data_IF_350848214123
#
_entry.id   IF_350848214123
#
_cell.length_a   1.000
_cell.length_b   1.000
_cell.length_c   1.000
_cell.angle_alpha   90.00
_cell.angle_beta   90.00
_cell.angle_gamma   90.00
#
_symmetry.space_group_name_H-M   'P 1'
#
loop_
_entity.id
_entity.type
_entity.pdbx_description
1 polymer ?
#
# COMPACT_ATOMS: atom_id res chain seq x y z
N UNK A 1 8.52 23.32 3.60
CA UNK A 1 8.53 22.52 4.39
C UNK A 1 8.27 20.94 3.67
N UNK A 2 7.15 20.99 2.90
CA UNK A 2 7.05 19.54 2.35
C UNK A 2 7.97 18.70 1.29
N UNK A 3 8.90 19.85 0.99
CA UNK A 3 9.84 19.67 -0.30
C UNK A 3 11.21 18.81 0.50
N UNK A 4 10.97 19.11 1.74
CA UNK A 4 12.72 18.67 2.37
C UNK A 4 12.21 17.29 2.27
N UNK A 5 13.76 16.86 2.02
CA UNK A 5 14.44 15.63 1.86
C UNK A 5 14.41 14.81 2.71
N UNK A 6 14.11 15.25 4.28
CA UNK A 6 13.98 14.61 5.20
C UNK A 6 12.44 13.75 4.98
N UNK A 7 11.80 14.65 4.78
CA UNK A 7 9.80 14.22 4.93
C UNK A 7 9.64 13.38 3.42
N UNK A 8 10.52 13.74 2.37
CA UNK A 8 10.08 12.95 1.56
C UNK A 8 10.85 11.14 1.66
N UNK A 9 12.21 11.04 1.88
CA UNK A 9 12.33 9.87 2.62
C UNK A 9 11.80 9.01 3.15
N UNK A 10 11.19 9.74 4.34
CA UNK A 10 10.11 9.33 5.47
C UNK A 10 9.07 8.81 4.67
N UNK A 11 8.51 9.86 3.73
CA UNK A 11 6.97 9.04 3.19
C UNK A 11 7.43 8.67 2.40
N UNK A 12 8.43 7.99 1.72
CA UNK A 12 8.91 6.92 0.87
C UNK A 12 8.56 5.94 1.37
N UNK A 13 9.62 5.43 2.35
CA UNK A 13 9.93 4.43 3.22
C UNK A 13 8.52 3.77 3.53
N UNK A 14 7.67 5.24 4.00
CA UNK A 14 6.35 4.54 4.46
C UNK A 14 5.55 4.23 3.82
N UNK A 15 5.22 4.40 2.33
CA UNK A 15 4.49 3.53 1.15
C UNK A 15 5.03 2.20 0.58
N UNK A 16 6.49 2.38 1.00
CA UNK A 16 6.92 0.64 0.86
C UNK A 16 7.14 0.42 1.66
N UNK A 17 7.09 0.46 3.10
CA UNK A 17 6.74 -0.25 4.91
C UNK A 17 5.31 -0.96 4.37
N UNK A 18 4.34 0.40 4.11
CA UNK A 18 3.09 0.23 3.91
C UNK A 18 2.91 -1.43 2.95
N UNK A 19 3.47 -1.24 1.90
CA UNK A 19 3.25 -2.31 0.49
C UNK A 19 3.89 -3.78 1.07
N UNK A 20 5.19 -4.15 1.51
CA UNK A 20 5.95 -4.87 2.30
C UNK A 20 5.76 -5.55 3.64
N UNK A 21 5.80 -4.44 4.43
CA UNK A 21 5.40 -4.88 6.31
C UNK A 21 4.27 -5.98 6.41
N UNK A 22 3.38 -5.75 5.50
CA UNK A 22 2.25 -6.49 5.49
C UNK A 22 2.30 -7.84 5.93
N UNK A 23 3.71 -7.83 4.97
CA UNK A 23 3.78 -9.90 4.63
C UNK A 23 5.10 -9.99 5.18
N UNK A 24 6.25 -8.61 5.86
CA UNK A 24 7.31 -9.08 6.21
C UNK A 24 6.89 -9.07 8.21
N UNK A 25 6.08 -8.03 8.82
CA UNK A 25 6.17 -7.90 9.50
C UNK A 25 5.52 -8.64 10.72
N UNK A 26 6.03 -9.24 11.81
CA UNK A 26 5.89 -10.51 12.70
C UNK A 26 4.83 -10.10 13.50
N UNK A 27 4.13 -8.75 13.71
CA UNK A 27 2.90 -8.49 14.38
C UNK A 27 2.39 -7.49 13.48
N UNK A 28 0.61 -7.53 13.57
CA UNK A 28 0.31 -5.92 13.36
C UNK A 28 0.67 -4.39 13.95
N UNK A 29 1.37 -4.71 15.00
CA UNK A 29 1.74 -3.64 15.87
C UNK A 29 2.77 -3.44 15.48
N UNK A 30 3.43 -3.68 14.84
CA UNK A 30 4.73 -3.05 14.52
C UNK A 30 4.29 -2.52 12.89
N UNK A 31 3.52 -3.61 12.07
CA UNK A 31 2.95 -2.98 10.80
C UNK A 31 2.74 -1.45 11.41
N UNK A 32 1.66 -1.26 12.00
CA UNK A 32 0.93 -0.16 12.61
C UNK A 32 1.57 1.34 13.01
N UNK A 33 2.93 0.65 13.96
CA UNK A 33 3.72 1.84 14.12
C UNK A 33 4.64 2.32 13.11
N UNK A 34 5.13 1.49 12.12
CA UNK A 34 5.75 1.93 10.99
C UNK A 34 5.17 3.15 10.72
N UNK A 35 3.60 2.39 9.80
CA UNK A 35 2.87 3.44 9.29
C UNK A 35 2.33 4.65 9.95
N UNK A 36 2.32 4.73 11.40
CA UNK A 36 2.37 5.98 12.36
C UNK A 36 3.47 7.14 11.89
N UNK A 37 4.99 6.25 12.32
CA UNK A 37 6.06 6.71 11.80
C UNK A 37 6.18 7.49 11.02
N UNK A 38 6.10 6.74 9.58
CA UNK A 38 6.42 7.12 8.21
C UNK A 38 5.79 7.66 7.30
N UNK A 39 4.57 7.68 7.57
CA UNK A 39 3.11 8.08 6.69
C UNK A 39 2.19 9.08 7.56
N UNK A 40 1.66 8.45 8.96
CA UNK A 40 1.12 9.70 9.57
C UNK A 40 1.60 10.93 10.17
N UNK A 41 2.56 10.69 10.80
CA UNK A 41 3.38 11.87 11.47
C UNK A 41 4.03 13.12 10.53
N UNK A 42 4.58 12.66 9.50
CA UNK A 42 5.25 13.23 8.46
C UNK A 42 4.43 13.74 7.52
N UNK A 43 3.17 13.15 6.80
CA UNK A 43 1.84 14.08 6.22
C UNK A 43 1.18 14.99 7.49
N UNK A 44 1.17 14.73 8.72
CA UNK A 44 0.77 15.82 9.56
C UNK A 44 1.75 16.68 9.88
N UNK A 45 3.00 16.92 10.04
CA UNK A 45 4.00 17.75 10.00
C UNK A 45 3.85 18.57 8.63
N UNK A 46 3.55 18.13 7.65
CA UNK A 46 4.05 18.75 5.89
C UNK A 46 2.70 19.05 5.56
N UNK A 47 1.01 18.90 6.15
CA UNK A 47 0.06 18.64 5.50
C UNK A 47 -0.03 20.46 4.98
N UNK A 48 0.27 21.28 6.71
CA UNK A 48 0.01 22.55 6.38
C UNK A 48 0.50 23.89 5.43
N UNK A 49 1.94 22.71 5.26
CA UNK A 49 2.69 23.43 3.85
C UNK A 49 2.43 22.89 2.58
N UNK A 50 1.91 21.82 2.33
CA UNK A 50 1.81 21.57 1.53
C UNK A 50 -0.15 21.78 0.82
N UNK A 51 -0.52 22.40 1.65
CA UNK A 51 -2.05 22.94 1.41
C UNK A 51 -1.78 23.72 -0.49
N UNK A 52 -0.98 24.52 -0.88
CA UNK A 52 -1.09 24.50 -1.98
C UNK A 52 -1.42 23.43 -3.61
N UNK A 53 -0.58 22.26 -3.27
CA UNK A 53 -0.53 21.10 -3.49
C UNK A 53 -1.97 20.39 -3.42
N UNK A 54 -2.43 20.38 -2.15
CA UNK A 54 -3.68 19.65 -2.06
C UNK A 54 -4.55 20.56 -2.42
N UNK A 55 -4.57 21.41 -2.43
CA UNK A 55 -5.54 22.76 -3.39
C UNK A 55 -5.90 22.23 -5.17
N UNK A 56 -4.40 21.89 -5.33
CA UNK A 56 -4.13 21.49 -6.85
C UNK A 56 -5.20 20.31 -7.14
N UNK A 57 -4.81 19.02 -6.25
CA UNK A 57 -6.19 18.03 -6.31
C UNK A 57 -7.05 18.46 -6.08
N UNK A 58 -7.86 18.92 -5.29
CA UNK A 58 -9.24 19.58 -5.50
C UNK A 58 -9.53 20.22 -6.22
N UNK A 59 -8.75 21.08 -7.18
CA UNK A 59 -9.53 21.57 -8.40
C UNK A 59 -9.27 20.33 -9.47
N UNK A 60 -8.54 19.87 -9.61
CA UNK A 60 -8.13 18.46 -11.00
C UNK A 60 -9.04 17.87 -10.67
N UNK A 61 -9.65 16.97 -9.56
CA UNK A 61 -9.95 15.88 -8.96
C UNK A 61 -11.23 16.25 -7.80
N UNK A 62 -12.35 17.34 -8.28
CA UNK A 62 -13.28 17.60 -7.30
C UNK A 62 -14.39 16.53 -6.76
N UNK A 63 -14.66 15.95 -7.93
CA UNK A 63 -15.37 15.16 -7.77
C UNK A 63 -14.88 13.85 -6.94
N UNK A 64 -13.55 13.39 -7.09
CA UNK A 64 -13.03 12.08 -6.21
C UNK A 64 -12.85 12.93 -4.51
N UNK A 65 -12.23 14.09 -4.50
CA UNK A 65 -12.82 14.60 -3.19
C UNK A 65 -13.49 14.74 -2.48
N UNK A 66 -14.70 15.29 -3.41
CA UNK A 66 -16.01 15.06 -2.60
C UNK A 66 -16.36 13.98 -2.25
N UNK A 67 -16.36 12.72 -3.41
CA UNK A 67 -16.83 11.44 -2.74
C UNK A 67 -16.26 10.90 -1.55
N UNK A 68 -15.25 11.03 -1.67
CA UNK A 68 -14.25 10.67 -0.06
C UNK A 68 -14.34 11.20 0.92
N UNK A 69 -14.73 12.99 0.85
CA UNK A 69 -15.90 13.49 1.74
C UNK A 69 -16.84 12.72 2.55
N UNK A 70 -17.54 12.56 1.43
CA UNK A 70 -19.14 12.13 1.05
C UNK A 70 -19.32 10.50 2.15
N UNK A 71 -17.90 9.77 1.60
CA UNK A 71 -17.86 8.46 2.72
C UNK A 71 -17.54 8.73 3.66
N UNK A 72 -16.69 9.65 4.09
CA UNK A 72 -16.67 9.68 5.35
C UNK A 72 -17.07 10.37 6.40
N UNK A 73 -17.72 11.64 5.96
CA UNK A 73 -19.29 11.68 5.98
C UNK A 73 -20.34 10.84 7.12
N UNK A 74 -20.34 9.54 5.65
CA UNK A 74 -21.37 8.59 5.65
C UNK A 74 -20.99 7.76 6.71
N UNK A 75 -19.60 7.63 6.90
CA UNK A 75 -19.11 6.61 7.93
C UNK A 75 -19.16 7.18 9.18
N UNK A 76 -18.64 8.35 9.38
CA UNK A 76 -18.81 9.12 10.53
C UNK A 76 -20.97 9.05 11.34
N UNK A 77 -21.40 9.07 10.64
CA UNK A 77 -23.07 9.18 10.25
C UNK A 77 -23.27 7.80 10.88
N UNK A 78 -22.91 6.64 10.50
CA UNK A 78 -23.11 5.09 10.45
C UNK A 78 -22.54 4.98 11.76
N UNK A 79 -21.74 5.62 12.28
CA UNK A 79 -21.36 5.11 13.78
C UNK A 79 -21.69 5.81 14.75
N UNK A 80 -22.02 7.15 14.32
CA UNK A 80 -23.30 7.49 15.47
C UNK A 80 -24.76 6.28 15.87
N UNK A 81 -25.33 5.62 15.17
CA UNK A 81 -26.02 5.24 15.24
C UNK A 81 -26.12 3.78 15.06
N UNK A 82 -24.49 3.24 15.06
CA UNK A 82 -24.50 2.03 15.43
C UNK A 82 -23.87 1.52 16.70
N UNK A 83 -23.99 1.97 17.76
CA UNK A 83 -23.58 1.55 18.95
C UNK A 83 -21.91 1.30 19.06
N UNK A 84 -20.93 1.52 17.90
CA UNK A 84 -19.85 1.87 18.13
C UNK A 84 -18.87 2.50 18.99
N UNK A 85 -18.18 2.37 19.44
CA UNK A 85 -17.54 3.25 19.96
C UNK A 85 -17.22 5.03 19.37
N UNK A 86 -17.56 5.55 19.41
CA UNK A 86 -16.65 6.96 18.75
C UNK A 86 -14.84 6.87 18.81
N UNK A 87 -14.31 5.87 19.42
CA UNK A 87 -12.58 5.96 19.10
C UNK A 87 -12.50 5.56 18.07
N UNK A 88 -13.54 4.65 16.95
CA UNK A 88 -13.47 4.17 15.99
C UNK A 88 -12.95 5.53 14.91
N UNK A 89 -13.41 6.53 15.45
CA UNK A 89 -13.30 7.68 14.06
C UNK A 89 -12.31 7.80 14.02
N UNK A 90 -11.23 7.81 14.88
CA UNK A 90 -9.51 7.80 14.25
C UNK A 90 -8.91 7.38 13.38
N UNK A 91 -9.81 6.26 12.69
CA UNK A 91 -9.46 5.36 11.59
C UNK A 91 -10.05 6.37 10.20
N UNK A 92 -10.59 7.04 10.52
CA UNK A 92 -11.27 7.97 9.66
C UNK A 92 -10.29 8.54 9.23
N UNK A 93 -9.68 9.81 10.13
CA UNK A 93 -8.15 10.30 10.31
C UNK A 93 -6.94 9.80 9.61
N UNK A 94 -6.62 8.36 10.22
CA UNK A 94 -5.90 7.64 9.52
C UNK A 94 -5.77 7.25 8.43
N UNK A 95 -6.84 7.39 7.69
CA UNK A 95 -7.19 6.90 6.35
C UNK A 95 -7.21 8.40 5.89
N UNK A 96 -7.25 9.84 6.06
CA UNK A 96 -7.65 11.00 5.53
C UNK A 96 -6.27 11.11 5.20
N UNK A 97 -5.01 11.08 6.49
CA UNK A 97 -3.98 11.06 6.20
C UNK A 97 -3.44 10.11 5.40
N UNK A 98 -3.73 9.33 4.97
CA UNK A 98 -2.85 7.91 4.02
C UNK A 98 -3.18 8.67 2.89
N UNK A 99 -4.51 9.19 2.26
CA UNK A 99 -4.87 9.45 1.35
C UNK A 99 -4.10 10.71 0.62
N UNK A 100 -3.74 12.09 1.80
CA UNK A 100 -3.68 12.67 1.59
C UNK A 100 -1.69 13.02 1.06
N UNK A 101 -1.01 11.26 1.82
CA UNK A 101 0.53 11.06 1.93
C UNK A 101 0.56 11.23 0.24
N UNK A 102 -0.23 10.64 -0.50
CA UNK A 102 0.06 10.02 -2.06
C UNK A 102 0.36 11.66 -2.70
N UNK A 103 -0.49 12.56 -3.20
CA UNK A 103 -0.48 13.72 -3.56
C UNK A 103 0.88 14.54 -3.43
N UNK A 104 1.16 14.97 -1.71
CA UNK A 104 2.34 15.65 -1.44
C UNK A 104 3.79 14.79 -1.24
N UNK A 105 3.62 13.04 -1.51
CA UNK A 105 4.93 12.71 -1.75
C UNK A 105 5.00 12.66 -3.55
N UNK A 106 3.93 12.24 -4.09
CA UNK A 106 3.92 13.34 -5.60
C UNK A 106 4.53 14.28 -5.92
N UNK A 107 4.51 15.34 -4.84
CA UNK A 107 4.97 16.57 -5.18
C UNK A 107 4.87 17.23 -6.97
N UNK A 108 3.81 16.79 -7.36
CA UNK A 108 4.00 16.95 -8.79
C UNK A 108 4.33 16.39 -10.35
N UNK A 109 5.72 15.62 -9.31
CA UNK A 109 6.49 14.45 -10.49
C UNK A 109 5.52 12.97 -9.79
N UNK A 110 4.28 12.47 -10.84
CA UNK A 110 3.84 11.38 -10.30
C UNK A 110 4.59 9.88 -10.76
N UNK A 111 5.58 10.25 -11.31
CA UNK A 111 6.93 9.20 -12.04
C UNK A 111 7.52 8.71 -10.83
N UNK A 112 7.23 9.54 -9.10
CA UNK A 112 8.00 9.23 -8.46
C UNK A 112 7.10 8.41 -7.45
N UNK A 113 5.81 8.39 -7.30
CA UNK A 113 4.87 7.24 -7.01
C UNK A 113 4.93 6.22 -8.30
N UNK A 114 4.80 6.17 -9.13
CA UNK A 114 5.00 5.38 -10.33
C UNK A 114 5.85 4.38 -9.57
N UNK A 115 7.16 4.91 -9.49
CA UNK A 115 8.51 3.88 -9.46
C UNK A 115 8.60 3.35 -8.14
N UNK A 116 7.63 4.04 -6.98
CA UNK A 116 7.32 3.26 -5.56
C UNK A 116 6.62 2.27 -5.85
N UNK A 117 5.70 2.24 -6.54
CA UNK A 117 4.62 1.02 -7.21
C UNK A 117 5.33 0.08 -7.59
N UNK A 118 6.10 0.27 -8.38
CA UNK A 118 7.23 -0.51 -8.77
C UNK A 118 8.05 -1.14 -7.94
N UNK A 119 8.86 -0.97 -7.31
CA UNK A 119 9.92 -1.31 -5.94
C UNK A 119 8.75 -2.08 -5.31
N UNK A 120 7.71 -1.60 -4.64
CA UNK A 120 6.94 -2.06 -3.80
C UNK A 120 5.84 -3.84 -4.68
N UNK A 121 6.06 -3.95 -5.57
CA UNK A 121 5.55 -4.77 -6.58
C UNK A 121 6.40 -5.79 -6.37
N UNK A 122 7.91 -5.40 -6.81
CA UNK A 122 8.96 -6.52 -7.31
C UNK A 122 9.18 -7.10 -5.78
N UNK A 123 9.06 -6.37 -4.64
CA UNK A 123 9.36 -6.68 -2.97
C UNK A 123 8.29 -7.17 -2.86
N UNK A 124 6.76 -7.31 -3.18
CA UNK A 124 5.76 -8.38 -3.20
C UNK A 124 5.76 -9.59 -4.01
N UNK A 125 6.57 -9.39 -5.63
CA UNK A 125 6.99 -11.12 -5.99
C UNK A 125 8.05 -11.06 -5.39
N UNK A 126 9.11 -10.82 -4.44
CA UNK A 126 10.38 -11.43 -3.78
C UNK A 126 9.35 -11.98 -2.66
N UNK A 127 8.38 -11.50 -1.84
CA UNK A 127 7.59 -12.17 -1.04
C UNK A 127 6.78 -13.20 -1.33
N UNK A 128 6.06 -13.50 -2.23
CA UNK A 128 5.42 -14.38 -3.01
C UNK A 128 6.33 -15.84 -3.19
N UNK A 129 7.99 -15.71 -3.79
CA UNK A 129 8.68 -16.74 -4.11
C UNK A 129 8.70 -17.14 -2.51
N UNK A 130 9.00 -16.21 -1.56
CA UNK A 130 9.69 -16.72 -0.54
C UNK A 130 8.62 -17.49 0.28
N UNK A 131 7.34 -17.20 0.22
CA UNK A 131 5.59 -17.94 0.71
C UNK A 131 6.13 -19.39 -0.45
N UNK A 132 6.27 -19.31 -1.36
CA UNK A 132 5.86 -20.86 -2.29
C UNK A 132 7.35 -21.77 -1.73
N UNK A 133 8.16 -21.20 -1.70
CA UNK A 133 9.39 -21.71 -1.16
C UNK A 133 9.02 -22.51 0.04
N UNK A 134 8.76 -21.91 1.18
CA UNK A 134 8.74 -22.08 2.46
C UNK A 134 7.46 -23.09 2.84
N UNK A 135 6.59 -22.65 2.24
CA UNK A 135 5.32 -23.43 1.69
C UNK A 135 5.29 -24.85 1.19
N UNK A 136 5.91 -25.07 -0.15
CA UNK A 136 5.75 -26.23 -0.58
C UNK A 136 7.28 -27.12 -0.86
N UNK A 137 8.48 -26.44 -0.42
CA UNK A 137 9.84 -26.99 0.08
C UNK A 137 9.68 -27.21 1.41
N UNK A 138 9.68 -26.42 2.15
CA UNK A 138 10.26 -26.23 3.80
C UNK A 138 9.34 -27.03 4.44
N UNK A 139 8.06 -26.42 4.53
CA UNK A 139 7.15 -27.00 4.93
C UNK A 139 6.21 -28.79 4.35
N UNK A 140 6.93 -28.99 3.25
CA UNK A 140 7.00 -30.11 2.48
C UNK A 140 5.26 -30.14 2.13
N UNK A 141 4.34 -29.39 2.22
CA UNK A 141 3.04 -29.25 1.86
C UNK A 141 2.70 -29.84 0.35
N UNK A 142 1.57 -30.45 -0.05
CA UNK A 142 0.96 -30.74 -1.28
C UNK A 142 0.76 -29.99 -1.85
N UNK A 143 1.09 -30.36 -3.39
CA UNK A 143 0.13 -28.90 -4.22
C UNK A 143 -0.99 -28.59 -4.13
N UNK A 144 -2.04 -29.43 -3.54
CA UNK A 144 -3.40 -29.50 -3.45
C UNK A 144 -3.81 -29.01 -2.14
N UNK A 145 -3.09 -28.48 -1.65
CA UNK A 145 -2.89 -27.96 -0.20
C UNK A 145 -3.03 -26.05 -0.51
N UNK A 146 -3.93 -25.14 -0.22
CA UNK A 146 -3.97 -23.70 -0.63
C UNK A 146 -2.48 -23.02 -0.15
N UNK A 147 -2.37 -22.26 -0.58
CA UNK A 147 -0.79 -21.59 -0.64
C UNK A 147 -1.02 -20.65 0.84
N UNK A 148 -0.50 -20.64 1.72
CA UNK A 148 -0.67 -19.14 2.70
C UNK A 148 0.04 -18.55 2.41
N UNK A 149 0.06 -17.02 2.96
CA UNK A 149 0.81 -16.03 2.67
C UNK A 149 1.82 -16.07 3.80
N UNK A 150 2.80 -15.46 4.24
CA UNK A 150 3.69 -15.03 4.80
C UNK A 150 3.19 -13.70 5.89
N UNK A 151 3.53 -13.48 7.36
CA UNK A 151 3.17 -12.55 8.31
C UNK A 151 1.66 -12.20 8.25
N UNK A 152 0.68 -11.44 7.99
CA UNK A 152 -0.41 -10.84 8.02
C UNK A 152 -1.15 -11.62 6.78
N UNK A 153 -0.21 -11.69 5.72
CA UNK A 153 -0.97 -12.33 4.50
C UNK A 153 -1.08 -13.81 4.84
N UNK A 154 -1.18 -13.81 6.18
CA UNK A 154 -1.50 -15.68 6.18
C UNK A 154 -2.69 -16.03 6.14
N UNK A 155 -3.31 -15.20 6.16
CA UNK A 155 -5.02 -14.87 5.49
C UNK A 155 -5.08 -14.89 4.12
N UNK A 156 -4.99 -15.99 3.38
CA UNK A 156 -5.60 -16.08 2.05
C UNK A 156 -5.91 -15.26 1.08
N UNK A 157 -7.05 -15.07 1.56
CA UNK A 157 -8.15 -13.59 1.17
C UNK A 157 -7.49 -12.43 1.15
N UNK A 158 -6.30 -12.03 2.15
CA UNK A 158 -5.95 -10.72 2.14
C UNK A 158 -4.54 -10.77 1.23
N UNK A 159 -4.06 -11.87 1.14
CA UNK A 159 -2.71 -12.27 0.39
C UNK A 159 -2.87 -12.04 -0.99
N UNK A 160 -4.48 -12.92 -1.44
CA UNK A 160 -4.54 -13.00 -2.90
C UNK A 160 -4.83 -11.54 -3.65
N UNK A 161 -5.38 -10.81 -2.48
CA UNK A 161 -5.78 -9.33 -2.96
C UNK A 161 -5.00 -8.59 -3.26
N UNK A 162 -4.17 -8.34 -2.04
CA UNK A 162 -2.51 -7.32 -2.44
C UNK A 162 -2.06 -7.94 -3.32
N UNK A 163 -1.54 -9.17 -3.68
CA UNK A 163 -0.82 -9.52 -4.44
C UNK A 163 -1.39 -9.46 -6.32
N UNK A 164 -2.97 -9.67 -6.32
CA UNK A 164 -3.72 -9.47 -7.20
C UNK A 164 -3.33 -7.96 -7.81
N UNK A 165 -3.76 -7.13 -6.75
CA UNK A 165 -3.42 -5.90 -7.19
C UNK A 165 -2.53 -5.24 -7.38
N UNK A 166 -1.20 -5.94 -7.06
CA UNK A 166 0.31 -6.22 -7.64
C UNK A 166 0.67 -6.19 -8.71
N UNK A 167 0.21 -7.47 -9.40
CA UNK A 167 -0.04 -7.84 -10.45
C UNK A 167 -0.21 -6.99 -11.62
N UNK A 168 -1.70 -6.48 -11.44
CA UNK A 168 -2.64 -5.74 -12.04
C UNK A 168 -1.82 -4.06 -12.56
N UNK A 169 -1.05 -3.42 -11.19
CA UNK A 169 -0.11 -2.22 -11.32
C UNK A 169 0.85 -2.31 -11.92
N UNK A 170 1.60 -3.32 -11.96
CA UNK A 170 2.58 -3.88 -12.71
C UNK A 170 2.27 -4.18 -14.11
N UNK A 171 1.50 -4.84 -14.47
CA UNK A 171 1.04 -4.79 -15.84
C UNK A 171 1.20 -3.53 -16.48
N UNK A 172 0.64 -2.88 -15.90
CA UNK A 172 -0.01 -1.45 -16.11
C UNK A 172 1.25 -0.19 -16.58
N UNK A 173 2.53 -0.19 -15.56
CA UNK A 173 3.92 0.00 -15.54
C UNK A 173 5.14 -0.50 -16.10
N UNK A 174 4.97 -0.84 -16.56
CA UNK A 174 6.13 -2.01 -17.39
C UNK A 174 7.12 -1.03 -18.26
N UNK A 175 8.31 -1.43 -17.36
CA UNK A 175 9.47 -1.05 -17.67
C UNK A 175 9.52 -1.29 -19.57
N UNK A 176 10.71 0.38 -19.93
CA UNK A 176 11.18 -0.28 -21.42
C UNK A 176 12.44 -0.51 -21.59
N UNK A 177 12.86 -0.95 -20.94
CA UNK A 177 14.06 -1.76 -20.90
C UNK A 177 13.95 -3.02 -21.09
N UNK A 178 14.58 -3.69 -21.59
CA UNK A 178 14.85 -5.03 -22.24
C UNK A 178 15.06 -6.18 -21.58
N UNK A 179 16.34 -5.45 -20.26
CA UNK A 179 16.33 -6.51 -19.19
C UNK A 179 15.48 -6.25 -17.74
N UNK A 180 14.85 -5.10 -17.56
CA UNK A 180 14.42 -4.93 -16.77
C UNK A 180 12.36 -5.52 -16.92
N UNK A 181 12.55 -5.61 -18.57
CA UNK A 181 11.18 -6.45 -18.68
C UNK A 181 11.04 -7.84 -18.15
N UNK A 182 12.38 -8.70 -18.84
CA UNK A 182 12.75 -9.85 -18.11
C UNK A 182 12.33 -10.20 -16.90
N UNK A 183 12.79 -9.53 -15.55
CA UNK A 183 12.73 -9.39 -14.26
C UNK A 183 11.40 -9.07 -13.97
N UNK A 184 10.80 -8.36 -14.57
CA UNK A 184 9.15 -7.56 -14.92
C UNK A 184 8.06 -8.90 -15.15
N UNK A 185 8.47 -9.62 -15.96
CA UNK A 185 7.55 -10.91 -16.52
C UNK A 185 7.85 -12.18 -15.11
N UNK A 186 8.66 -12.57 -14.65
CA UNK A 186 9.34 -12.85 -13.96
C UNK A 186 8.46 -12.71 -12.44
N UNK A 187 8.52 -11.57 -11.99
CA UNK A 187 7.65 -10.76 -11.22
C UNK A 187 6.40 -11.32 -11.08
N UNK A 188 5.77 -10.65 -12.29
CA UNK A 188 3.96 -11.04 -12.68
C UNK A 188 3.76 -12.20 -12.72
N UNK A 189 4.67 -13.71 -13.31
CA UNK A 189 4.89 -14.78 -13.18
C UNK A 189 4.49 -15.54 -11.82
N UNK A 190 5.78 -14.71 -11.13
CA UNK A 190 5.68 -15.30 -9.27
C UNK A 190 4.14 -14.85 -8.48
N UNK A 191 3.82 -13.16 -8.82
CA UNK A 191 2.33 -13.18 -8.69
C UNK A 191 1.24 -13.63 -8.86
N UNK A 192 1.10 -13.79 -9.94
CA UNK A 192 0.27 -14.56 -10.63
C UNK A 192 -0.09 -16.39 -10.14
N UNK A 193 1.30 -16.64 -9.75
CA UNK A 193 1.31 -17.91 -9.72
C UNK A 193 0.79 -18.48 -8.05
N UNK A 194 1.38 -17.12 -7.10
CA UNK A 194 0.50 -16.80 -5.89
C UNK A 194 -0.50 -17.04 -6.22
N UNK A 195 -1.86 -16.25 -6.49
CA UNK A 195 -3.16 -16.03 -7.01
C UNK A 195 -3.75 -17.14 -7.00
N UNK A 196 -2.82 -18.08 -7.76
CA UNK A 196 -3.81 -19.19 -8.31
C UNK A 196 -3.59 -20.42 -7.56
N UNK A 197 -2.86 -20.30 -6.59
CA UNK A 197 -2.22 -21.65 -5.54
C UNK A 197 -2.98 -20.50 -4.26
N UNK A 198 -2.86 -19.48 -3.86
CA UNK A 198 -3.79 -19.27 -2.85
C UNK A 198 -5.31 -19.33 -3.17
#
# INVERSE_FOLDING_TARGET
>A
MYESRWAQTLMTCGVLWFMLAIAFAPTNKIYQQGLVVFVWLPTLLVVWSARPVLAQVWHAQRALCLALIGLAAWATLSLSWSGQPLSQAKQLLYIALFVMSWPILANGRPERVVRLLQWGGLGLAVMAAAAMVRFYFIDARPLMDRLEGLGELAHPILGAYAVGIAGVWMLHWMPRERGMQALWWIALALLGAFVVFT
#
